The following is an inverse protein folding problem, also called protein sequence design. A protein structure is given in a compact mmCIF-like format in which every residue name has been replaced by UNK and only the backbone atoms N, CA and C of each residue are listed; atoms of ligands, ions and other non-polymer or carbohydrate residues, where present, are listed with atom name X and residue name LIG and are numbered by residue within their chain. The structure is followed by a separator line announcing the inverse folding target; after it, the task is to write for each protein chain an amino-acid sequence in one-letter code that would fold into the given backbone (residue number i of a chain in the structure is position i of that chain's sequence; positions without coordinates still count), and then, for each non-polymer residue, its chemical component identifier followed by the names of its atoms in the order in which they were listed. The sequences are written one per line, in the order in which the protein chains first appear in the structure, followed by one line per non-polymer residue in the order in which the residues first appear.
data_IF_941598788379
#
_entry.id   IF_941598788379
#
_cell.length_a   1.000
_cell.length_b   1.000
_cell.length_c   1.000
_cell.angle_alpha   90.00
_cell.angle_beta   90.00
_cell.angle_gamma   90.00
#
_symmetry.space_group_name_H-M   'P 1'
#
loop_
_entity.id
_entity.type
_entity.pdbx_description
1 polymer ?
#
# COMPACT_ATOMS: atom_id res chain seq x y z
N UNK A 1 18.04 27.58 -8.53
CA UNK A 1 17.72 25.89 -8.12
C UNK A 1 16.78 26.21 -7.25
N UNK A 2 15.53 24.99 -8.11
CA UNK A 2 14.52 25.13 -7.29
C UNK A 2 14.38 25.02 -5.75
N UNK A 3 13.32 25.76 -4.83
CA UNK A 3 13.33 25.46 -3.96
C UNK A 3 13.13 24.10 -3.74
N UNK A 4 13.45 23.45 -2.17
CA UNK A 4 13.25 22.02 -1.84
C UNK A 4 11.65 21.92 -1.55
N UNK A 5 11.01 21.31 -1.99
CA UNK A 5 9.60 20.85 -1.89
C UNK A 5 9.24 19.63 -0.75
N UNK A 6 8.98 19.76 0.34
CA UNK A 6 9.30 18.59 1.55
C UNK A 6 7.90 18.29 1.54
N UNK A 7 7.38 16.58 1.37
CA UNK A 7 5.97 16.16 1.73
C UNK A 7 6.15 15.21 2.45
N UNK A 8 5.14 15.01 3.61
CA UNK A 8 4.71 14.06 4.84
C UNK A 8 3.74 13.12 3.83
N UNK A 9 3.93 12.15 3.56
CA UNK A 9 2.87 11.58 3.35
C UNK A 9 2.65 10.16 4.31
N UNK A 10 1.72 9.47 4.37
CA UNK A 10 0.97 9.19 5.78
C UNK A 10 0.03 8.22 4.99
N UNK A 11 -0.13 6.76 5.69
CA UNK A 11 -0.62 5.92 5.16
C UNK A 11 -0.97 4.64 6.46
N UNK A 12 -2.14 4.55 6.51
CA UNK A 12 -3.08 3.97 7.71
C UNK A 12 -4.13 3.09 6.98
N UNK A 13 -4.02 2.70 5.54
CA UNK A 13 -5.51 2.22 5.23
C UNK A 13 -5.93 0.68 5.78
N UNK A 14 -5.13 -0.26 6.50
CA UNK A 14 -4.90 -1.50 6.70
C UNK A 14 -4.78 -1.96 8.42
N UNK A 15 -3.38 -2.24 8.21
CA UNK A 15 -2.80 -2.70 9.63
C UNK A 15 -1.65 -2.10 9.42
N UNK A 16 -0.76 -1.73 8.37
CA UNK A 16 0.23 -0.74 8.53
C UNK A 16 0.33 0.73 8.92
N UNK A 17 0.63 1.21 9.93
CA UNK A 17 1.19 2.89 10.01
C UNK A 17 2.52 2.91 9.56
N UNK A 18 2.44 3.69 8.38
CA UNK A 18 3.70 4.11 7.60
C UNK A 18 3.50 5.32 7.39
N UNK A 19 4.66 6.19 7.52
CA UNK A 19 5.31 7.92 7.13
C UNK A 19 6.19 7.38 6.53
N UNK A 20 6.34 8.34 4.96
CA UNK A 20 7.23 8.67 4.46
C UNK A 20 7.88 10.17 4.36
N UNK A 21 8.75 11.00 4.42
CA UNK A 21 9.07 12.06 3.71
C UNK A 21 9.69 11.93 2.25
N UNK A 22 8.72 13.12 1.32
CA UNK A 22 9.56 12.82 -0.24
C UNK A 22 10.26 14.74 -0.09
N UNK A 23 11.12 14.59 -0.63
CA UNK A 23 11.99 16.02 -1.46
C UNK A 23 11.81 16.01 -2.86
N UNK A 24 10.70 16.71 -3.06
CA UNK A 24 10.14 16.53 -4.59
C UNK A 24 9.57 15.02 -5.03
N UNK A 25 10.20 14.60 -5.69
CA UNK A 25 10.28 12.83 -6.05
C UNK A 25 11.34 11.95 -5.43
N UNK A 26 11.92 12.54 -4.62
CA UNK A 26 13.27 11.61 -3.79
C UNK A 26 12.48 11.27 -2.43
N UNK A 27 12.61 9.88 -1.84
CA UNK A 27 12.58 9.43 -0.51
C UNK A 27 13.65 9.67 0.26
N UNK A 28 13.39 10.98 1.18
CA UNK A 28 14.51 10.82 1.93
C UNK A 28 14.26 10.22 3.20
N UNK A 29 12.73 9.31 3.22
CA UNK A 29 12.58 8.05 4.71
C UNK A 29 11.76 7.74 5.01
N UNK A 30 11.03 6.48 4.47
CA UNK A 30 10.70 6.03 5.22
C UNK A 30 10.20 4.82 6.15
N UNK A 31 9.02 4.92 6.76
CA UNK A 31 8.86 3.92 8.12
C UNK A 31 7.63 3.93 8.68
N UNK A 32 7.74 2.19 8.69
CA UNK A 32 6.67 1.08 8.46
C UNK A 32 6.56 0.87 10.21
N UNK A 33 5.63 0.66 10.92
CA UNK A 33 4.83 0.01 12.19
C UNK A 33 4.10 -1.18 11.47
N UNK A 34 4.82 -2.66 11.79
CA UNK A 34 3.73 -3.43 11.28
C UNK A 34 2.96 -3.98 13.23
N UNK A 35 1.93 -4.64 12.50
CA UNK A 35 0.53 -4.76 13.48
C UNK A 35 0.95 -6.36 14.00
N UNK A 36 1.84 -6.85 14.44
CA UNK A 36 2.05 -8.59 14.67
C UNK A 36 0.53 -9.04 15.29
N UNK A 37 -0.29 -8.56 15.77
CA UNK A 37 -1.15 -9.12 16.44
C UNK A 37 -2.21 -9.99 15.82
N UNK A 38 -2.50 -9.32 14.20
CA UNK A 38 -3.38 -10.04 13.49
C UNK A 38 -2.81 -11.17 13.16
N UNK A 39 -1.65 -11.82 13.26
CA UNK A 39 -1.14 -12.82 13.04
C UNK A 39 -1.86 -14.45 13.81
N UNK A 40 -2.07 -13.59 15.01
CA UNK A 40 -2.87 -14.68 16.21
C UNK A 40 -4.23 -15.00 15.55
N UNK A 41 -4.77 -14.13 15.03
CA UNK A 41 -6.55 -14.08 15.09
C UNK A 41 -6.34 -14.61 13.14
N UNK A 42 -5.41 -15.02 12.74
CA UNK A 42 -5.11 -15.19 11.39
C UNK A 42 -5.79 -14.04 9.93
N UNK A 43 -5.12 -12.98 10.21
CA UNK A 43 -6.10 -12.30 9.75
C UNK A 43 -5.93 -10.88 9.93
N UNK A 44 -6.70 -9.37 9.47
CA UNK A 44 -6.64 -8.22 10.14
C UNK A 44 -8.18 -8.39 10.51
N UNK A 45 -8.11 -7.58 11.85
CA UNK A 45 -9.30 -7.54 12.49
C UNK A 45 -9.30 -6.17 12.93
N UNK A 46 -10.04 -5.86 12.19
CA UNK A 46 -10.32 -3.71 11.93
C UNK A 46 -10.28 -2.99 13.54
N UNK A 47 -10.96 -3.69 14.38
CA UNK A 47 -11.09 -2.26 15.90
C UNK A 47 -9.28 -2.41 16.17
N UNK A 48 -8.81 -3.90 16.02
CA UNK A 48 -7.17 -3.86 16.54
C UNK A 48 -6.42 -3.20 16.14
N UNK A 49 -6.49 -3.12 14.82
CA UNK A 49 -6.14 -2.27 13.56
C UNK A 49 -5.82 -0.76 13.83
N UNK A 50 -7.30 -0.04 13.93
CA UNK A 50 -7.29 1.41 14.70
C UNK A 50 -7.16 1.63 15.73
N UNK A 51 -6.90 0.60 16.74
CA UNK A 51 -6.32 1.16 17.62
C UNK A 51 -5.23 1.16 17.86
N UNK A 52 -3.85 0.09 16.81
CA UNK A 52 -2.75 0.12 16.72
C UNK A 52 -2.26 1.80 16.29
N UNK A 53 -3.08 1.76 14.98
CA UNK A 53 -2.77 3.42 14.52
C UNK A 53 -2.80 4.40 15.74
N UNK A 54 -3.86 4.32 16.15
CA UNK A 54 -3.98 5.65 17.11
C UNK A 54 -2.55 5.79 17.93
N UNK A 55 -2.02 4.69 18.52
CA UNK A 55 -0.52 4.56 19.36
C UNK A 55 0.46 4.94 18.39
N UNK A 56 0.84 4.39 16.85
CA UNK A 56 1.64 4.22 16.58
C UNK A 56 1.88 5.54 15.17
N UNK A 57 0.95 6.13 15.39
CA UNK A 57 1.25 7.64 13.98
C UNK A 57 2.01 8.49 14.53
N UNK A 58 1.54 8.95 15.80
CA UNK A 58 2.92 10.03 15.97
C UNK A 58 4.24 9.40 16.05
N UNK A 59 4.73 8.52 16.73
CA UNK A 59 5.63 7.79 16.62
C UNK A 59 6.98 7.52 15.32
N UNK A 60 5.52 6.92 14.60
CA UNK A 60 6.00 7.25 13.10
C UNK A 60 5.95 7.99 12.85
N UNK A 61 5.81 9.22 12.47
CA UNK A 61 5.99 10.18 11.93
C UNK A 61 6.80 11.35 12.29
N UNK A 62 6.85 11.07 13.69
CA UNK A 62 8.71 11.83 14.45
C UNK A 62 9.86 11.01 13.74
N UNK A 63 9.41 9.75 13.77
CA UNK A 63 10.58 8.95 13.64
C UNK A 63 11.01 9.11 11.63
N UNK A 64 9.95 9.36 11.08
CA UNK A 64 9.98 9.91 9.93
C UNK A 64 10.69 11.10 9.29
N UNK A 65 10.42 12.24 10.44
CA UNK A 65 11.25 13.23 10.20
C UNK A 65 12.43 13.60 10.29
N UNK A 66 12.83 12.72 11.70
CA UNK A 66 14.09 12.36 12.14
C UNK A 66 15.17 11.45 11.59
N UNK A 67 14.77 10.46 10.85
CA UNK A 67 15.62 9.90 9.27
C UNK A 67 16.19 10.93 8.28
N UNK A 68 14.51 11.64 7.86
CA UNK A 68 14.69 12.38 6.96
C UNK A 68 15.79 13.67 7.26
N UNK A 69 15.86 13.84 8.28
CA UNK A 69 16.57 15.03 8.91
C UNK A 69 16.51 16.12 8.81
N UNK A 70 14.81 16.29 8.54
CA UNK A 70 13.80 17.65 9.00
C UNK A 70 13.16 17.72 10.21
N UNK A 71 12.56 19.13 10.07
CA UNK A 71 11.53 19.56 11.37
C UNK A 71 10.47 19.62 10.09
N UNK A 72 9.42 19.86 11.45
CA UNK A 72 7.77 19.87 10.88
C UNK A 72 8.04 20.96 10.45
N UNK A 73 8.49 22.15 10.72
CA UNK A 73 8.42 23.65 10.18
C UNK A 73 8.62 23.49 8.40
N UNK A 74 9.43 22.94 8.29
CA UNK A 74 10.34 22.80 7.05
C UNK A 74 8.98 21.66 5.42
N UNK A 75 8.06 21.83 6.22
CA UNK A 75 7.16 20.57 5.56
C UNK A 75 6.07 21.33 4.70
N UNK A 76 5.84 21.39 3.06
CA UNK A 76 5.45 21.94 2.41
C UNK A 76 3.99 21.68 2.39
N UNK A 77 3.71 20.72 2.37
CA UNK A 77 2.14 19.31 2.08
C UNK A 77 2.19 18.37 2.91
N UNK A 78 0.79 17.79 3.30
CA UNK A 78 1.10 16.83 3.91
C UNK A 78 -0.38 16.14 3.14
N UNK A 79 0.14 14.86 3.01
CA UNK A 79 -0.35 13.54 1.91
C UNK A 79 -0.93 12.70 2.57
N UNK A 80 -1.91 11.98 2.71
CA UNK A 80 -2.92 10.92 3.23
C UNK A 80 -3.62 10.17 2.57
N UNK A 81 -3.88 9.07 2.77
CA UNK A 81 -4.71 8.05 2.18
C UNK A 81 -6.17 8.08 2.50
N UNK A 82 -6.63 8.76 1.74
CA UNK A 82 -8.37 9.25 1.86
C UNK A 82 -9.02 7.15 1.55
N UNK A 83 -8.82 6.76 1.08
CA UNK A 83 -8.95 5.29 1.20
C UNK A 83 -8.92 4.82 -0.92
N UNK A 84 -9.41 3.32 -1.24
CA UNK A 84 -9.95 2.55 0.28
C UNK A 84 -9.40 1.73 1.09
N UNK A 85 -10.08 1.18 1.93
CA UNK A 85 -9.43 1.07 3.52
C UNK A 85 -10.37 0.64 4.49
N UNK A 86 -9.67 0.08 5.52
CA UNK A 86 -10.73 0.08 6.81
C UNK A 86 -11.04 1.09 7.36
N UNK A 87 -12.60 1.52 7.57
CA UNK A 87 -13.12 3.04 8.48
C UNK A 87 -12.21 3.20 9.25
N UNK A 88 -12.37 2.56 10.13
CA UNK A 88 -11.68 2.96 11.77
C UNK A 88 -10.05 3.22 11.38
N UNK A 89 -9.54 2.88 10.57
CA UNK A 89 -7.90 2.99 10.10
C UNK A 89 -7.46 3.99 9.22
N UNK A 90 -8.50 4.56 8.07
CA UNK A 90 -8.37 5.75 7.41
C UNK A 90 -8.89 7.08 8.44
N UNK A 91 -9.66 6.73 9.38
CA UNK A 91 -10.07 7.99 10.16
C UNK A 91 -8.67 8.56 11.35
N UNK A 92 -8.17 7.51 11.99
CA UNK A 92 -7.19 7.93 12.79
C UNK A 92 -5.42 8.63 11.59
N UNK A 93 -5.70 7.96 10.60
CA UNK A 93 -4.37 8.43 9.70
C UNK A 93 -5.13 10.19 8.91
N UNK A 94 -6.19 10.18 8.44
CA UNK A 94 -7.21 11.20 8.12
C UNK A 94 -6.91 12.70 9.20
N UNK A 95 -7.31 11.86 10.20
CA UNK A 95 -7.90 12.94 11.66
C UNK A 95 -6.50 13.83 11.90
N UNK A 96 -5.47 12.64 12.03
CA UNK A 96 -4.02 13.32 12.47
C UNK A 96 -3.53 13.98 11.27
N UNK A 97 -3.38 13.98 9.83
CA UNK A 97 -3.28 14.64 8.85
C UNK A 97 -3.92 15.90 8.78
N UNK A 98 -5.27 16.24 8.67
CA UNK A 98 -5.85 17.19 9.02
C UNK A 98 -5.48 18.37 10.24
N UNK A 99 -5.13 17.43 11.13
CA UNK A 99 -4.81 18.28 12.47
C UNK A 99 -3.78 18.67 12.29
N UNK A 100 -2.62 18.39 11.85
CA UNK A 100 -1.21 18.46 12.00
C UNK A 100 -0.62 19.77 10.33
N UNK A 101 -1.74 19.64 9.13
CA UNK A 101 -1.85 20.65 8.36
C UNK A 101 -2.55 21.95 8.72
N UNK A 102 -3.51 21.62 9.28
CA UNK A 102 -3.90 23.02 10.33
C UNK A 102 -3.52 23.75 11.04
N UNK A 103 -2.67 22.73 11.67
CA UNK A 103 -1.78 23.53 12.49
C UNK A 103 -0.44 24.14 12.26
N UNK A 104 0.06 23.49 10.74
CA UNK A 104 1.13 23.73 10.30
C UNK A 104 0.98 24.88 8.80
N UNK A 105 -0.47 24.92 8.98
CA UNK A 105 -1.01 26.21 7.88
C UNK A 105 -0.70 25.67 6.46
N UNK A 106 -0.22 24.52 6.19
CA UNK A 106 0.41 23.88 4.80
C UNK A 106 -0.52 23.13 4.09
N UNK A 107 -0.87 22.76 2.99
CA UNK A 107 -1.41 22.42 1.93
C UNK A 107 -1.91 20.79 2.73
N UNK A 108 -3.13 20.23 2.75
CA UNK A 108 -3.52 18.84 2.47
C UNK A 108 -3.86 18.38 1.35
N UNK A 109 -3.15 17.16 1.15
CA UNK A 109 -3.59 16.55 -0.08
C UNK A 109 -3.79 15.04 0.01
N UNK A 110 -5.30 14.68 -0.65
CA UNK A 110 -5.77 13.07 -0.47
C UNK A 110 -5.21 12.16 -1.35
N UNK A 111 -4.82 11.27 -1.46
CA UNK A 111 -4.97 10.10 -2.37
C UNK A 111 -5.48 8.82 -2.08
N UNK A 112 -5.50 8.80 -3.01
CA UNK A 112 -6.31 7.36 -3.47
C UNK A 112 -5.05 6.12 -3.05
N UNK A 113 -5.12 5.03 -2.19
CA UNK A 113 -4.88 4.00 -1.75
C UNK A 113 -4.00 3.54 -3.52
N UNK A 114 -5.39 2.74 -3.92
CA UNK A 114 -4.89 2.26 -5.51
C UNK A 114 -4.16 2.68 -6.58
N UNK A 115 -3.92 3.98 -6.39
CA UNK A 115 -3.01 4.88 -7.60
C UNK A 115 -1.76 4.97 -6.67
N UNK A 116 -1.97 5.33 -5.39
CA UNK A 116 -0.39 5.13 -4.73
C UNK A 116 0.36 3.69 -5.25
N UNK A 117 -0.26 2.64 -5.19
CA UNK A 117 0.68 1.50 -5.45
C UNK A 117 0.90 1.36 -7.10
N UNK A 118 0.31 2.20 -7.69
CA UNK A 118 0.87 2.26 -9.16
C UNK A 118 1.52 3.65 -9.32
N UNK A 119 1.46 4.53 -8.45
CA UNK A 119 1.99 6.12 -9.10
C UNK A 119 3.67 5.28 -8.55
N UNK A 120 3.77 4.68 -7.21
CA UNK A 120 5.34 4.36 -6.59
C UNK A 120 6.50 4.08 -7.59
N UNK A 121 6.16 3.50 -8.97
CA UNK A 121 6.76 3.49 -10.11
C UNK A 121 7.45 4.71 -10.62
N UNK A 122 7.28 6.24 -10.20
CA UNK A 122 7.48 6.53 -10.72
C UNK A 122 9.17 7.53 -9.67
N UNK A 123 8.98 6.79 -8.46
CA UNK A 123 9.93 7.44 -7.09
C UNK A 123 11.53 7.45 -7.83
N UNK A 124 12.17 8.50 -7.48
CA UNK A 124 13.49 8.76 -8.67
C UNK A 124 14.20 7.69 -8.57
N UNK A 125 14.28 6.01 -7.32
CA UNK A 125 15.34 5.00 -7.27
C UNK A 125 14.65 4.06 -8.23
N UNK A 126 13.64 4.60 -8.89
CA UNK A 126 13.78 3.07 -9.84
C UNK A 126 14.08 3.74 -11.41
N UNK A 127 14.59 2.79 -12.06
CA UNK A 127 15.27 3.22 -13.09
C UNK A 127 14.21 3.53 -13.89
N UNK A 128 13.98 1.88 -14.33
CA UNK A 128 12.77 2.14 -15.18
C UNK A 128 11.10 2.55 -15.18
N UNK A 129 11.08 4.03 -15.33
CA UNK A 129 9.32 4.67 -15.43
C UNK A 129 8.99 4.20 -16.47
N UNK A 130 7.57 3.42 -16.23
CA UNK A 130 6.70 3.43 -17.09
C UNK A 130 6.71 4.21 -17.98
N UNK A 131 5.99 4.32 -19.23
CA UNK A 131 6.07 5.53 -20.09
C UNK A 131 4.34 5.46 -20.44
N UNK A 132 3.43 6.82 -20.39
CA UNK A 132 2.24 6.81 -20.83
C UNK A 132 1.89 7.23 -22.27
N UNK A 133 0.79 5.67 -22.40
CA UNK A 133 -0.07 5.29 -21.49
C UNK A 133 0.35 4.03 -21.11
N UNK A 134 -0.01 3.41 -19.50
CA UNK A 134 0.58 1.95 -19.64
C UNK A 134 -0.47 1.16 -18.78
N UNK A 135 -0.60 -0.10 -18.96
CA UNK A 135 -1.38 -1.02 -18.22
C UNK A 135 -1.02 -1.39 -16.78
N UNK A 136 -1.31 -0.68 -15.65
CA UNK A 136 -1.16 -0.81 -14.10
C UNK A 136 -2.04 -2.11 -13.77
N UNK A 137 -1.27 -3.23 -12.95
CA UNK A 137 -1.64 -4.43 -12.63
C UNK A 137 -1.35 -4.53 -10.98
N UNK A 138 -2.38 -4.61 -9.86
CA UNK A 138 -2.03 -4.26 -8.49
C UNK A 138 -2.86 -6.28 -8.45
N UNK A 139 -2.29 -6.70 -7.75
CA UNK A 139 -2.16 -8.23 -7.40
C UNK A 139 -1.86 -7.45 -5.43
N UNK A 140 -2.71 -7.85 -4.29
CA UNK A 140 -2.60 -7.98 -3.31
C UNK A 140 -3.57 -8.76 -2.68
N UNK A 141 -3.42 -8.88 -1.00
CA UNK A 141 -4.35 -9.29 -0.37
C UNK A 141 -5.99 -8.73 0.04
N UNK A 142 -6.07 -7.59 -0.64
CA UNK A 142 -7.39 -6.63 -0.36
C UNK A 142 -8.05 -6.44 -1.95
N UNK A 143 -6.92 -6.42 -2.93
CA UNK A 143 -7.51 -6.29 -3.83
C UNK A 143 -6.72 -6.93 -5.09
N UNK A 144 -7.41 -6.95 -6.28
CA UNK A 144 -7.15 -6.86 -7.71
C UNK A 144 -7.25 -6.50 -8.28
N UNK A 145 -6.85 -5.65 -9.27
CA UNK A 145 -7.60 -4.88 -10.73
C UNK A 145 -6.37 -4.66 -11.55
N UNK A 146 -6.82 -4.38 -12.83
CA UNK A 146 -6.77 -4.19 -13.91
C UNK A 146 -6.44 -2.25 -13.93
N UNK A 147 -5.55 -1.13 -14.32
CA UNK A 147 -5.82 0.42 -14.55
C UNK A 147 -5.41 0.58 -15.87
N UNK A 148 -5.95 1.48 -16.72
CA UNK A 148 -5.23 1.77 -18.05
C UNK A 148 -5.32 3.09 -17.17
N UNK A 149 -4.12 3.52 -17.26
CA UNK A 149 -3.17 5.04 -16.40
C UNK A 149 -2.21 5.64 -17.64
N UNK A 150 -3.49 6.89 -17.76
CA UNK A 150 -3.09 7.59 -19.70
C UNK A 150 -2.31 8.62 -18.98
N UNK A 151 -2.29 9.22 -17.47
CA UNK A 151 -1.45 10.20 -17.13
C UNK A 151 -1.52 10.15 -15.14
N UNK A 152 -0.27 10.82 -14.73
CA UNK A 152 -0.65 11.33 -12.65
C UNK A 152 -1.56 11.16 -12.61
N UNK A 153 -2.81 12.12 -12.90
CA UNK A 153 -4.32 12.18 -12.61
C UNK A 153 -5.40 11.08 -13.52
N UNK A 154 -5.33 10.77 -14.79
CA UNK A 154 -6.23 9.92 -15.38
C UNK A 154 -5.78 8.65 -15.44
N UNK A 155 -6.71 7.87 -14.59
CA UNK A 155 -6.48 6.50 -14.49
C UNK A 155 -8.20 5.62 -14.50
N UNK A 156 -8.37 4.76 -15.25
CA UNK A 156 -9.96 4.06 -15.33
C UNK A 156 -9.63 2.70 -15.01
N UNK A 157 -10.06 2.29 -14.08
CA UNK A 157 -10.29 0.85 -13.82
C UNK A 157 -10.99 -0.23 -14.58
N UNK A 158 -10.05 -1.04 -15.36
CA UNK A 158 -10.97 -1.73 -16.36
C UNK A 158 -11.09 -2.89 -16.41
N UNK A 159 -10.88 -3.67 -15.16
CA UNK A 159 -11.36 -4.68 -14.41
C UNK A 159 -10.58 -5.20 -12.95
N UNK A 160 -11.37 -5.98 -12.33
CA UNK A 160 -11.29 -6.18 -11.17
C UNK A 160 -11.85 -7.32 -11.00
N UNK A 161 -11.36 -8.11 -9.72
CA UNK A 161 -11.87 -9.33 -9.37
C UNK A 161 -13.42 -9.26 -9.10
N UNK A 162 -14.00 -10.15 -9.12
CA UNK A 162 -15.33 -10.03 -8.70
C UNK A 162 -15.61 -10.73 -7.35
N UNK A 163 -14.80 -11.77 -6.90
CA UNK A 163 -14.69 -12.59 -5.94
C UNK A 163 -13.74 -11.91 -4.61
N UNK A 164 -12.75 -13.14 -4.32
CA UNK A 164 -11.30 -12.79 -3.39
C UNK A 164 -10.28 -12.07 -4.44
N UNK A 165 -9.83 -11.25 -3.62
CA UNK A 165 -8.31 -10.60 -4.17
C UNK A 165 -7.55 -12.04 -4.65
N UNK A 166 -6.24 -11.75 -5.40
CA UNK A 166 -5.85 -12.64 -5.60
C UNK A 166 -4.70 -13.44 -4.10
N UNK A 167 -4.49 -12.12 -3.59
CA UNK A 167 -3.68 -12.30 -1.93
C UNK A 167 -4.29 -13.87 -1.15
N UNK A 168 -5.40 -12.45 -1.29
CA UNK A 168 -6.84 -13.87 -0.42
C UNK A 168 -7.30 -14.60 -0.82
N UNK A 169 -6.97 -15.30 -2.10
CA UNK A 169 -7.07 -16.72 -2.68
C UNK A 169 -5.71 -17.14 -2.23
N UNK A 170 -4.74 -16.74 -2.41
CA UNK A 170 -3.57 -17.54 -1.40
C UNK A 170 -3.59 -17.76 -0.58
N UNK A 171 -4.11 -17.18 0.85
CA UNK A 171 -4.00 -16.93 1.90
C UNK A 171 -5.04 -18.11 2.23
N UNK A 172 -6.29 -18.30 1.45
CA UNK A 172 -7.16 -19.41 1.87
C UNK A 172 -6.92 -20.92 1.30
N UNK A 173 -6.60 -21.02 0.08
CA UNK A 173 -5.71 -21.82 -0.06
C UNK A 173 -4.44 -22.52 0.72
N UNK A 174 -3.50 -21.56 1.06
CA UNK A 174 -2.92 -21.85 1.88
C UNK A 174 -3.39 -22.61 3.46
N UNK A 175 -3.74 -22.07 4.05
CA UNK A 175 -4.50 -22.62 4.88
C UNK A 175 -5.39 -23.66 5.04
N UNK A 176 -6.04 -24.23 3.57
CA UNK A 176 -6.83 -25.40 3.10
C UNK A 176 -5.50 -26.66 3.41
N UNK A 177 -4.69 -26.59 2.56
CA UNK A 177 -3.34 -27.39 2.37
C UNK A 177 -2.38 -27.51 3.81
N UNK A 178 -3.00 -26.72 5.01
CA UNK A 178 -2.29 -26.44 6.41
C UNK A 178 -1.29 -25.30 6.45
N UNK A 179 -0.83 -24.35 6.08
CA UNK A 179 -0.14 -23.70 6.08
C UNK A 179 -0.45 -22.31 6.79
N UNK A 180 0.36 -21.62 7.48
CA UNK A 180 -0.23 -20.48 8.15
C UNK A 180 -0.29 -19.10 7.70
N UNK A 181 -0.84 -18.30 7.85
CA UNK A 181 -1.13 -16.88 7.88
C UNK A 181 -0.06 -16.09 8.03
N UNK A 182 0.50 -15.20 6.68
CA UNK A 182 0.47 -15.39 5.51
C UNK A 182 0.43 -16.27 4.85
N UNK A 183 -0.13 -16.60 4.08
CA UNK A 183 0.30 -17.91 2.84
C UNK A 183 1.04 -17.72 1.85
N UNK A 184 0.66 -16.52 1.42
CA UNK A 184 1.19 -16.03 -0.22
C UNK A 184 3.07 -16.29 0.05
N UNK A 185 3.50 -15.97 0.61
CA UNK A 185 4.81 -15.73 0.87
C UNK A 185 5.31 -17.15 1.34
N UNK A 186 4.87 -18.30 1.78
CA UNK A 186 4.87 -19.49 2.17
C UNK A 186 4.90 -20.39 0.74
N UNK A 187 3.86 -20.59 0.17
CA UNK A 187 3.46 -20.57 -1.28
C UNK A 187 4.54 -20.49 -2.00
N UNK A 188 4.88 -19.34 -2.16
CA UNK A 188 6.41 -18.61 -3.43
C UNK A 188 7.35 -19.38 -3.13
N UNK A 189 7.82 -19.80 -1.91
CA UNK A 189 8.65 -20.14 -1.39
C UNK A 189 9.27 -21.56 -1.91
N UNK A 190 7.80 -22.53 -1.48
CA UNK A 190 7.31 -23.78 -1.98
C UNK A 190 7.46 -24.11 -3.39
N UNK A 191 6.87 -22.65 -3.97
CA UNK A 191 6.89 -23.19 -5.44
C UNK A 191 8.08 -23.57 -5.84
N UNK A 192 9.30 -22.69 -5.54
CA UNK A 192 10.81 -22.81 -5.84
C UNK A 192 11.38 -24.24 -6.48
N UNK A 193 10.90 -25.45 -5.15
CA UNK A 193 11.17 -26.29 -5.79
C UNK A 193 9.80 -27.44 -6.33
N UNK A 194 8.54 -26.43 -6.59
CA UNK A 194 7.72 -27.41 -7.48
C UNK A 194 7.52 -27.91 -8.49
N UNK A 195 6.93 -28.85 -9.28
CA UNK A 195 6.70 -29.13 -10.62
C UNK A 195 6.00 -27.97 -11.48
N UNK A 196 6.61 -27.55 -12.26
CA UNK A 196 5.75 -26.54 -13.00
C UNK A 196 4.64 -27.57 -13.72
N UNK A 197 3.72 -27.18 -13.96
CA UNK A 197 2.12 -27.78 -14.29
C UNK A 197 1.97 -27.49 -15.61
N UNK A 198 2.96 -26.29 -16.31
CA UNK A 198 2.73 -25.39 -17.47
C UNK A 198 2.09 -26.46 -18.65
N UNK A 199 3.20 -27.91 -18.30
CA UNK A 199 3.47 -28.79 -19.67
C UNK A 199 2.49 -29.62 -19.72
N UNK A 200 1.55 -29.86 -18.51
CA UNK A 200 0.70 -31.03 -18.33
C UNK A 200 -0.55 -30.40 -19.01
N UNK A 201 -0.68 -31.08 -20.74
CA UNK A 201 -1.90 -30.87 -21.22
C UNK A 201 -3.13 -30.73 -20.14
N UNK A 202 -3.61 -28.87 -20.67
CA UNK A 202 -5.14 -28.83 -20.34
C UNK A 202 -5.91 -30.18 -20.40
N UNK A 203 -6.58 -30.42 -19.50
CA UNK A 203 -7.69 -31.83 -19.96
C UNK A 203 -8.90 -31.48 -21.33
N UNK A 204 -8.03 -31.56 -22.03
CA UNK A 204 -9.22 -31.61 -23.58
C UNK A 204 -10.69 -31.58 -23.35
N UNK A 205 -11.06 -30.80 -23.05
CA UNK A 205 -12.90 -30.76 -23.41
C UNK A 205 -12.94 -31.27 -24.11
N UNK A 206 -13.80 -32.94 -24.22
CA UNK A 206 -14.29 -33.70 -25.18
C UNK A 206 -15.18 -32.41 -25.99
N UNK A 207 -14.76 -32.10 -27.51
CA UNK A 207 -15.51 -31.63 -28.60
C UNK A 207 -16.95 -32.84 -28.78
N UNK A 208 -17.65 -32.00 -27.96
CA UNK A 208 -19.56 -32.93 -28.36
C UNK A 208 -19.62 -31.86 -30.09
#
# INVERSE_FOLDING_TARGET
MQKPCYILGIESSCDDTAAAILENNIVLSNVIAKQEVHIEYGGVVPELASRAHQINIIPVVEMALKKAGIEKKQLNAIAYTRGPGLLGSLLVGSSFAKSLSMGLKIPLIEVNHMHGHILCHFIDYNQNKPEFPFLGITVSGGHTQIVMVEDYFTMHEIGRTLDDAIGEAFDKCGKAIGFDYPAGPIIDKHSENGLSLIHISEPTRPID
#
